data_IF_065681873118
#
_entry.id   IF_065681873118
#
_cell.length_a   1.000
_cell.length_b   1.000
_cell.length_c   1.000
_cell.angle_alpha   90.00
_cell.angle_beta   90.00
_cell.angle_gamma   90.00
#
_symmetry.space_group_name_H-M   'P 1'
#
loop_
_entity.id
_entity.type
_entity.pdbx_description
1 polymer ?
#
# COMPACT_ATOMS: atom_id res chain seq x y z
N UNK A 1 -12.01 9.12 -1.39
CA UNK A 1 -11.20 8.18 -1.92
C UNK A 1 -11.84 7.19 -0.76
N UNK A 2 -12.15 6.90 0.69
CA UNK A 2 -12.45 6.15 1.52
C UNK A 2 -13.92 5.07 0.96
N UNK A 3 -14.99 5.67 0.66
CA UNK A 3 -16.02 4.87 0.01
C UNK A 3 -15.83 4.68 -1.09
N UNK A 4 -14.96 4.68 -1.81
CA UNK A 4 -14.79 4.17 -2.85
C UNK A 4 -13.95 2.56 -2.50
N UNK A 5 -13.48 2.92 -1.69
CA UNK A 5 -11.97 2.23 -1.26
C UNK A 5 -13.02 0.60 -0.08
N UNK A 6 -13.66 1.34 0.45
CA UNK A 6 -14.92 0.40 1.41
C UNK A 6 -15.90 -0.15 0.75
N UNK A 7 -16.11 0.50 -0.46
CA UNK A 7 -16.88 -0.63 -1.54
C UNK A 7 -16.32 -1.44 -1.97
N UNK A 8 -14.70 -1.34 -2.17
CA UNK A 8 -14.21 -2.74 -2.79
C UNK A 8 -13.80 -3.76 -2.29
N UNK A 9 -13.48 -3.32 -1.05
CA UNK A 9 -13.23 -3.57 -0.12
C UNK A 9 -14.31 -5.42 0.51
N UNK A 10 -15.58 -4.15 0.39
CA UNK A 10 -16.94 -5.30 0.82
C UNK A 10 -16.84 -5.69 -0.67
N UNK A 11 -17.12 -5.37 -1.46
CA UNK A 11 -16.75 -6.39 -2.87
C UNK A 11 -15.85 -7.96 -2.80
N UNK A 12 -14.90 -7.13 -2.54
CA UNK A 12 -13.68 -8.37 -2.54
C UNK A 12 -14.19 -9.89 -1.15
N UNK A 13 -14.49 -9.17 -0.08
CA UNK A 13 -15.58 -10.13 1.31
C UNK A 13 -16.59 -10.79 0.46
N UNK A 14 -17.67 -9.97 -0.22
CA UNK A 14 -19.21 -10.81 -0.92
C UNK A 14 -18.63 -11.60 -1.87
N UNK A 15 -17.10 -11.38 -2.86
CA UNK A 15 -16.66 -12.63 -3.53
C UNK A 15 -15.88 -13.67 -3.06
N UNK A 16 -15.57 -13.74 -1.78
CA UNK A 16 -14.75 -14.05 -0.79
C UNK A 16 -12.69 -14.01 -1.66
N UNK A 17 -12.80 -12.83 -2.51
CA UNK A 17 -11.19 -12.44 -3.19
C UNK A 17 -10.66 -11.85 -2.33
N UNK A 18 -9.31 -12.05 -2.81
CA UNK A 18 -7.82 -11.66 -2.12
C UNK A 18 -8.26 -9.97 -2.92
N UNK A 19 -8.03 -8.62 -2.13
CA UNK A 19 -7.86 -7.58 -2.45
C UNK A 19 -6.77 -6.51 -2.75
N UNK A 20 -6.52 -6.24 -4.18
CA UNK A 20 -5.47 -5.72 -4.53
C UNK A 20 -5.97 -4.64 -4.08
N UNK A 21 -4.59 -3.46 -3.94
CA UNK A 21 -4.46 -2.14 -3.96
C UNK A 21 -3.44 -1.29 -4.53
N UNK A 22 -3.33 -0.32 -5.93
CA UNK A 22 -2.44 0.11 -6.28
C UNK A 22 -2.46 1.45 -5.68
N UNK A 23 -1.27 1.77 -4.82
CA UNK A 23 -1.19 3.15 -4.16
C UNK A 23 -0.83 4.21 -5.32
N UNK A 24 -1.45 5.72 -5.25
CA UNK A 24 -0.71 6.74 -5.92
C UNK A 24 -1.15 7.96 -5.08
N UNK A 25 -0.38 8.81 -4.27
CA UNK A 25 -0.82 9.76 -3.77
C UNK A 25 0.53 10.73 -3.18
N UNK A 26 0.15 12.20 -3.44
CA UNK A 26 1.13 13.11 -2.92
C UNK A 26 0.97 12.94 -1.02
N UNK A 27 -0.16 12.63 -0.63
CA UNK A 27 -0.69 12.70 0.78
C UNK A 27 -2.86 13.01 0.60
N UNK A 28 -2.46 13.66 1.80
CA UNK A 28 -4.13 13.81 2.18
C UNK A 28 -3.81 15.35 1.86
N UNK A 29 -5.46 15.74 1.14
CA UNK A 29 -5.32 17.34 0.74
C UNK A 29 -5.63 17.57 2.20
N UNK A 30 -5.22 19.08 2.61
CA UNK A 30 -4.80 19.83 3.81
C UNK A 30 -6.36 20.79 4.18
N UNK A 31 -6.95 20.83 2.66
CA UNK A 31 -8.03 21.69 2.54
C UNK A 31 -9.37 21.06 2.93
N UNK A 32 -9.08 20.12 2.93
CA UNK A 32 -10.55 18.81 2.84
C UNK A 32 -10.36 19.20 4.46
N UNK A 33 -9.57 19.33 5.70
CA UNK A 33 -9.25 19.68 6.87
C UNK A 33 -9.52 17.72 7.91
N UNK A 34 -10.61 17.97 8.45
CA UNK A 34 -10.72 16.63 8.77
C UNK A 34 -11.69 15.69 8.76
N UNK A 35 -12.28 15.91 7.02
CA UNK A 35 -12.78 15.26 6.16
C UNK A 35 -11.79 13.92 5.62
N UNK A 36 -10.78 14.68 4.82
CA UNK A 36 -9.57 13.77 4.87
C UNK A 36 -8.91 12.50 5.78
N UNK A 37 -8.63 13.31 7.55
CA UNK A 37 -8.62 12.29 7.76
C UNK A 37 -8.84 11.31 8.40
N UNK A 38 -10.72 11.49 8.38
CA UNK A 38 -11.80 11.03 8.81
C UNK A 38 -11.87 9.53 7.22
N UNK A 39 -10.90 9.66 6.46
CA UNK A 39 -10.91 8.60 5.66
C UNK A 39 -9.47 7.34 6.06
N UNK A 40 -9.14 8.45 6.21
CA UNK A 40 -8.05 6.89 6.97
C UNK A 40 -8.82 6.02 7.77
N UNK A 41 -9.37 6.49 8.96
CA UNK A 41 -10.41 5.89 9.67
C UNK A 41 -11.41 4.64 9.00
N UNK A 42 -11.78 5.22 7.83
CA UNK A 42 -13.01 4.46 7.15
C UNK A 42 -12.78 3.54 6.41
N UNK A 43 -10.87 3.66 5.87
CA UNK A 43 -10.26 2.80 5.58
C UNK A 43 -9.51 1.65 6.20
N UNK A 44 -9.10 2.17 7.16
CA UNK A 44 -8.61 1.20 8.31
C UNK A 44 -10.24 0.42 8.85
N UNK A 45 -10.88 0.93 9.43
CA UNK A 45 -11.73 -0.09 9.64
C UNK A 45 -12.82 -0.92 9.00
N UNK A 46 -12.57 -1.23 7.28
CA UNK A 46 -13.18 -1.38 6.14
C UNK A 46 -12.08 -2.70 6.08
N UNK A 47 -10.56 -2.54 6.29
CA UNK A 47 -9.62 -3.36 6.31
C UNK A 47 -9.56 -4.57 7.80
N UNK A 48 -10.40 -4.54 8.46
CA UNK A 48 -10.26 -5.07 9.51
C UNK A 48 -11.58 -6.34 9.46
N UNK A 49 -12.47 -5.62 8.86
CA UNK A 49 -13.52 -6.57 8.13
C UNK A 49 -12.99 -7.62 7.45
N UNK A 50 -12.19 -7.58 6.38
CA UNK A 50 -11.94 -8.03 5.57
C UNK A 50 -10.44 -9.53 6.21
N UNK A 51 -9.53 -8.92 6.99
CA UNK A 51 -9.04 -9.95 8.14
C UNK A 51 -9.68 -10.71 8.40
N UNK A 52 -10.80 -10.04 9.42
CA UNK A 52 -12.25 -11.24 10.27
C UNK A 52 -12.62 -12.34 8.98
N UNK A 53 -12.79 -12.23 7.88
CA UNK A 53 -13.17 -12.96 6.69
C UNK A 53 -11.95 -13.84 6.03
N UNK A 54 -10.59 -13.57 6.62
CA UNK A 54 -9.89 -14.22 6.39
C UNK A 54 -9.04 -14.13 4.77
N UNK A 55 -9.68 -12.96 4.30
CA UNK A 55 -9.13 -12.35 2.53
C UNK A 55 -7.98 -11.70 2.73
N UNK A 56 -7.06 -12.36 1.96
CA UNK A 56 -5.66 -11.14 1.76
C UNK A 56 -6.11 -10.15 1.24
N UNK A 57 -4.85 -9.35 1.96
CA UNK A 57 -5.20 -7.97 0.85
C UNK A 57 -3.11 -7.42 0.59
N UNK A 58 -3.37 -7.26 -0.43
CA UNK A 58 -1.68 -6.99 -1.17
C UNK A 58 -2.11 -5.44 -1.28
N UNK A 59 -1.02 -4.87 -0.82
CA UNK A 59 -1.10 -3.20 -1.45
C UNK A 59 0.58 -3.47 -2.14
N UNK A 60 0.23 -2.87 -3.14
CA UNK A 60 1.01 -1.95 -4.43
C UNK A 60 1.61 -0.90 -4.51
N UNK A 61 2.58 -0.50 -3.71
CA UNK A 61 3.51 1.24 -3.44
C UNK A 61 3.60 1.60 -4.71
N UNK A 62 2.75 2.63 -5.76
CA UNK A 62 3.36 3.37 -6.76
C UNK A 62 4.35 4.09 -6.35
N UNK A 63 5.01 4.99 -7.03
CA UNK A 63 5.74 6.58 -7.48
C UNK A 63 4.59 7.88 -7.55
N UNK A 64 4.69 8.53 -6.73
CA UNK A 64 4.93 8.51 -4.86
C UNK A 64 3.59 7.79 -4.51
N UNK A 65 3.67 7.43 -3.27
CA UNK A 65 2.87 6.99 -1.92
C UNK A 65 3.29 7.35 -0.65
N UNK A 66 2.55 8.85 -0.56
CA UNK A 66 2.96 9.52 0.64
C UNK A 66 1.53 10.27 1.30
N UNK A 67 2.44 10.57 2.65
CA UNK A 67 1.21 11.19 3.82
C UNK A 67 0.32 10.10 4.62
N UNK A 68 -0.87 10.88 4.72
CA UNK A 68 -1.97 10.10 4.98
C UNK A 68 -2.54 8.43 4.41
N UNK A 69 -2.46 8.67 2.87
CA UNK A 69 -1.76 7.45 1.96
C UNK A 69 -1.36 6.15 2.72
N UNK A 70 -0.07 6.72 3.01
CA UNK A 70 0.82 5.83 3.40
C UNK A 70 0.89 5.58 5.21
N UNK A 71 0.58 6.48 5.56
CA UNK A 71 0.46 6.60 7.01
C UNK A 71 -1.54 5.74 7.44
N UNK A 72 -2.13 5.58 6.57
CA UNK A 72 -3.10 4.14 6.82
C UNK A 72 -2.99 2.92 5.50
N UNK A 73 -3.78 3.07 5.08
CA UNK A 73 -4.03 1.24 4.18
C UNK A 73 -3.10 1.12 3.59
N UNK A 74 -1.80 1.99 2.76
CA UNK A 74 -1.03 1.73 1.63
C UNK A 74 0.46 0.76 2.73
N UNK A 75 0.41 0.56 3.91
CA UNK A 75 1.00 -0.14 4.97
C UNK A 75 0.86 -0.91 5.35
N UNK A 76 -1.03 -1.34 5.03
CA UNK A 76 -1.90 -2.26 6.20
C UNK A 76 -1.80 -3.72 5.06
N UNK A 77 -1.47 -3.62 3.96
CA UNK A 77 -1.45 -5.54 3.43
C UNK A 77 -0.93 -6.39 4.14
N UNK A 78 -1.48 -7.54 4.06
CA UNK A 78 -0.34 -8.99 4.51
C UNK A 78 0.89 -8.74 3.83
N UNK A 79 1.02 -8.42 2.46
CA UNK A 79 2.00 -8.33 1.76
C UNK A 79 1.89 -6.86 0.86
N UNK A 80 3.23 -6.31 1.19
CA UNK A 80 3.26 -4.91 1.00
C UNK A 80 5.02 -4.27 0.14
N UNK A 81 3.99 -4.47 -0.80
CA UNK A 81 5.13 -4.58 -2.71
C UNK A 81 5.34 -2.99 -3.13
N UNK A 82 6.31 -2.58 -3.68
CA UNK A 82 6.58 -1.50 -4.05
C UNK A 82 7.31 -1.78 -5.98
N UNK A 83 6.90 -0.57 -6.61
CA UNK A 83 7.70 -0.31 -7.65
C UNK A 83 9.16 0.00 -7.54
N UNK A 84 10.09 -0.28 -8.30
CA UNK A 84 11.58 -0.09 -7.85
C UNK A 84 11.88 1.32 -7.98
N UNK A 85 12.24 2.07 -7.45
CA UNK A 85 12.88 3.33 -7.21
C UNK A 85 11.62 4.08 -6.47
N UNK A 86 10.34 3.97 -6.05
CA UNK A 86 9.25 4.74 -5.84
C UNK A 86 9.46 5.59 -4.72
N UNK A 87 8.97 6.69 -4.53
CA UNK A 87 9.05 7.48 -3.25
C UNK A 87 8.02 7.11 -2.76
N UNK A 88 8.34 6.74 -1.37
CA UNK A 88 7.43 6.36 -0.67
C UNK A 88 7.98 6.56 1.08
N UNK A 89 7.14 7.47 1.76
CA UNK A 89 6.87 7.98 2.98
C UNK A 89 6.01 8.94 3.38
N UNK A 90 6.22 9.21 4.60
CA UNK A 90 5.36 10.54 5.21
C UNK A 90 5.12 11.88 4.76
N UNK A 91 5.96 12.85 5.18
CA UNK A 91 6.32 13.67 5.18
C UNK A 91 7.60 13.85 3.92
N UNK A 92 7.22 14.42 2.77
CA UNK A 92 8.43 14.96 1.58
C UNK A 92 9.89 14.80 2.54
N UNK A 93 10.99 14.67 0.91
CA UNK A 93 12.31 14.95 1.81
C UNK A 93 12.48 16.03 2.27
N UNK A 94 12.33 17.37 1.45
CA UNK A 94 12.43 18.58 1.48
C UNK A 94 11.79 18.86 2.64
N UNK A 95 11.04 18.33 3.27
CA UNK A 95 9.84 18.97 4.03
C UNK A 95 10.94 18.56 5.32
N UNK A 96 11.18 17.19 5.29
CA UNK A 96 12.04 16.65 6.22
C UNK A 96 13.46 17.52 7.13
N UNK A 97 14.16 17.95 6.10
CA UNK A 97 15.48 18.55 5.63
C UNK A 97 15.41 19.80 6.09
N UNK A 98 14.33 20.61 5.86
CA UNK A 98 13.84 21.81 6.07
C UNK A 98 13.53 21.89 7.61
N UNK A 99 13.03 21.00 8.31
CA UNK A 99 12.85 20.73 10.00
C UNK A 99 13.73 20.33 10.48
N UNK A 100 14.59 19.04 10.25
CA UNK A 100 15.67 18.56 11.17
C UNK A 100 16.78 19.53 10.76
N UNK A 101 16.99 19.89 9.46
CA UNK A 101 18.35 20.88 9.03
C UNK A 101 19.38 20.08 9.00
N UNK A 102 19.13 18.67 8.74
CA UNK A 102 19.99 17.99 8.39
C UNK A 102 20.13 17.26 6.70
N UNK A 103 21.01 17.07 6.30
CA UNK A 103 21.08 15.96 5.05
C UNK A 103 20.47 14.68 5.08
N UNK A 104 19.62 14.35 4.31
CA UNK A 104 19.11 13.03 4.03
C UNK A 104 19.71 11.88 3.71
N UNK A 105 20.23 10.56 3.79
CA UNK A 105 20.88 9.90 3.57
C UNK A 105 20.67 9.31 1.81
N UNK A 106 21.24 8.52 1.54
CA UNK A 106 21.16 8.73 -0.32
C UNK A 106 19.97 7.08 -0.27
N UNK A 107 19.70 7.79 -1.62
CA UNK A 107 18.09 6.75 -1.26
C UNK A 107 16.71 6.97 -0.35
N UNK A 108 17.00 7.80 0.49
CA UNK A 108 16.11 8.19 1.83
C UNK A 108 14.58 8.31 0.91
N UNK A 109 13.74 7.56 2.00
CA UNK A 109 12.21 6.89 0.95
C UNK A 109 11.96 5.93 -0.15
N UNK A 110 13.14 5.61 -0.74
CA UNK A 110 13.03 5.07 -2.16
C UNK A 110 12.69 3.76 -1.44
N UNK A 111 11.98 2.43 -2.45
CA UNK A 111 11.40 1.58 -2.15
C UNK A 111 12.51 0.40 -1.47
N UNK A 112 14.02 0.86 -2.46
CA UNK A 112 14.74 0.02 -2.13
C UNK A 112 15.46 0.44 -0.87
N UNK A 113 15.66 1.42 -0.09
CA UNK A 113 16.11 1.67 1.56
C UNK A 113 14.95 1.32 2.33
N UNK A 114 13.17 1.45 1.63
CA UNK A 114 12.40 0.84 2.71
C UNK A 114 12.49 -0.62 2.77
N UNK A 115 13.13 -1.91 1.68
CA UNK A 115 13.01 -2.90 2.11
C UNK A 115 14.03 -3.40 2.49
N UNK A 116 15.46 -2.56 2.67
CA UNK A 116 16.43 -3.04 3.28
C UNK A 116 16.24 -2.52 5.28
N UNK A 117 15.50 -1.25 5.37
CA UNK A 117 14.79 -1.07 6.61
C UNK A 117 13.75 -2.26 7.35
N UNK A 118 12.75 -3.25 6.12
CA UNK A 118 11.90 -3.65 6.66
C UNK A 118 10.97 -3.53 6.56
N UNK A 119 10.26 -2.04 6.26
CA UNK A 119 9.36 -1.25 5.91
C UNK A 119 8.36 -1.83 4.66
N UNK A 120 8.77 -2.59 4.10
CA UNK A 120 7.95 -3.40 2.87
C UNK A 120 8.41 -4.35 2.68
N UNK A 121 7.87 -6.03 1.72
CA UNK A 121 8.51 -6.96 1.88
C UNK A 121 8.87 -7.35 0.47
N UNK A 122 8.63 -6.54 -0.45
CA UNK A 122 9.56 -6.74 -1.43
C UNK A 122 9.14 -5.87 -2.84
N UNK A 123 10.10 -5.99 -3.48
CA UNK A 123 10.24 -4.85 -4.57
C UNK A 123 9.97 -5.82 -6.19
N UNK A 124 8.98 -5.05 -6.83
CA UNK A 124 8.71 -5.96 -8.20
C UNK A 124 8.60 -5.16 -9.24
N UNK A 125 9.29 -5.12 -10.58
CA UNK A 125 9.19 -4.13 -11.67
C UNK A 125 7.70 -4.47 -12.10
N UNK A 126 7.10 -3.73 -12.39
CA UNK A 126 5.80 -3.23 -13.21
C UNK A 126 5.55 -4.10 -14.08
N UNK A 127 6.18 -4.46 -14.83
CA UNK A 127 5.53 -5.54 -15.97
C UNK A 127 5.91 -6.87 -15.50
N UNK A 128 5.99 -7.35 -14.10
CA UNK A 128 6.10 -8.72 -13.26
C UNK A 128 5.23 -8.67 -12.46
N UNK A 129 4.09 -7.50 -12.01
CA UNK A 129 3.35 -7.36 -11.11
C UNK A 129 1.97 -8.39 -11.05
N UNK A 130 1.72 -8.56 -12.59
CA UNK A 130 0.07 -9.51 -12.36
C UNK A 130 1.27 -10.95 -11.82
N UNK A 131 2.17 -11.52 -12.60
CA UNK A 131 2.65 -12.52 -12.35
C UNK A 131 2.71 -12.64 -10.59
N UNK A 132 3.67 -12.18 -9.92
CA UNK A 132 3.98 -11.88 -8.77
C UNK A 132 2.74 -11.82 -7.76
N UNK A 133 1.81 -10.88 -7.95
CA UNK A 133 0.03 -10.97 -7.34
C UNK A 133 -0.13 -12.13 -7.60
N UNK A 134 0.00 -12.64 -8.53
CA UNK A 134 -1.31 -13.84 -9.15
C UNK A 134 -0.66 -15.11 -7.95
N UNK A 135 0.45 -15.44 -7.73
CA UNK A 135 1.63 -16.39 -7.20
C UNK A 135 1.09 -15.74 -5.61
N UNK A 136 1.65 -15.05 -5.46
CA UNK A 136 0.38 -14.36 -3.64
C UNK A 136 -0.70 -15.04 -3.18
N UNK A 137 -1.86 -14.46 -4.49
CA UNK A 137 -2.98 -14.74 -4.01
C UNK A 137 -2.99 -17.00 -4.17
N UNK A 138 -2.20 -17.27 -4.83
CA UNK A 138 -2.65 -18.74 -5.22
C UNK A 138 -1.78 -18.94 -4.04
N UNK A 139 -0.85 -19.02 -3.25
CA UNK A 139 -0.43 -19.24 -2.18
C UNK A 139 -1.14 -18.83 -0.71
N UNK A 140 -1.99 -17.90 -0.79
CA UNK A 140 -2.82 -17.39 0.51
C UNK A 140 -4.13 -17.83 0.12
N UNK A 141 -4.55 -18.74 -1.08
CA UNK A 141 -5.89 -19.75 -1.24
C UNK A 141 -5.27 -21.10 -1.24
N UNK A 142 -3.94 -21.66 -0.90
CA UNK A 142 -3.75 -22.64 -1.12
C UNK A 142 -4.23 -23.56 -2.78
N UNK A 143 -4.05 -23.14 -3.77
CA UNK A 143 -4.20 -22.92 -4.80
C UNK A 143 -2.83 -23.24 -5.34
N UNK A 144 -3.08 -24.71 -6.46
CA UNK A 144 -2.25 -24.69 -7.19
C UNK A 144 -1.44 -23.98 -8.17
N UNK A 145 0.10 -23.54 -8.58
CA UNK A 145 0.20 -22.76 -9.31
C UNK A 145 0.51 -22.76 -10.79
N UNK A 146 -0.48 -24.29 -11.33
CA UNK A 146 -0.38 -24.97 -12.27
C UNK A 146 -1.67 -24.02 -12.83
N UNK A 147 -2.25 -23.08 -12.45
CA UNK A 147 -3.49 -22.65 -12.73
C UNK A 147 -3.42 -21.13 -12.85
N UNK A 148 -2.37 -20.80 -13.08
CA UNK A 148 -1.97 -19.08 -13.33
C UNK A 148 -1.29 -19.32 -15.10
N UNK A 149 -1.34 -20.28 -15.64
CA UNK A 149 -0.59 -20.35 -17.19
C UNK A 149 -1.72 -20.04 -18.14
#
# INVERSE_FOLDING_TARGET
>A
VGERFARAVQAAIDNQAAFVCFTASGGARMQEGLFSLMQMAKTTGVIAKLAEHKLPFISVLTDPTMGGVSASFAFMGDVVMAEPKALIGFAGPRVIEQTVREQLPEGFQRSEFLLQKGAIDMIVDRKNLKMEIAKLIALFQKESLDAIE
#
